data_IF_275139311999
#
_entry.id   IF_275139311999
#
_cell.length_a   1.000
_cell.length_b   1.000
_cell.length_c   1.000
_cell.angle_alpha   90.00
_cell.angle_beta   90.00
_cell.angle_gamma   90.00
#
_symmetry.space_group_name_H-M   'P 1'
#
loop_
_entity.id
_entity.type
_entity.pdbx_description
1 polymer ?
#
# COMPACT_ATOMS: atom_id res chain seq x y z
N UNK A 1 2.10 30.10 -25.04
CA UNK A 1 1.86 29.40 -23.93
C UNK A 1 1.06 27.68 -24.24
N UNK A 2 2.54 26.94 -24.03
CA UNK A 2 2.15 25.05 -24.35
C UNK A 2 1.26 25.49 -22.76
N UNK A 3 0.25 24.60 -23.30
CA UNK A 3 -0.59 24.21 -22.18
C UNK A 3 0.38 22.71 -21.41
N UNK A 4 0.31 23.07 -20.25
CA UNK A 4 0.89 21.61 -19.54
C UNK A 4 0.06 20.69 -18.64
N UNK A 5 -1.11 20.97 -19.95
CA UNK A 5 -2.18 20.10 -19.70
C UNK A 5 -1.37 18.32 -19.92
N UNK A 6 -1.49 17.53 -19.28
CA UNK A 6 -1.37 15.92 -19.18
C UNK A 6 -2.31 15.54 -20.95
N UNK A 7 -1.89 14.95 -21.35
CA UNK A 7 -2.97 14.13 -22.89
C UNK A 7 -4.19 13.43 -21.95
N UNK A 8 -5.22 13.61 -22.66
CA UNK A 8 -6.41 12.80 -22.21
C UNK A 8 -6.23 11.26 -22.12
N UNK A 9 -5.16 10.64 -23.34
CA UNK A 9 -4.96 9.71 -23.69
C UNK A 9 -4.11 8.68 -22.76
N UNK A 10 -3.36 9.55 -22.22
CA UNK A 10 -2.73 8.97 -21.21
C UNK A 10 -2.87 9.15 -19.47
N UNK A 11 -3.86 9.97 -19.25
CA UNK A 11 -4.29 9.92 -18.18
C UNK A 11 -5.38 8.54 -17.92
N UNK A 12 -6.17 8.60 -19.22
CA UNK A 12 -7.12 7.68 -19.28
C UNK A 12 -6.01 5.79 -18.68
N UNK A 13 -5.13 5.76 -19.34
CA UNK A 13 -4.52 4.69 -19.41
C UNK A 13 -3.83 4.22 -17.78
N UNK A 14 -3.62 5.78 -16.99
CA UNK A 14 -3.16 6.04 -15.62
C UNK A 14 -4.44 5.44 -14.79
N UNK A 15 -5.01 5.47 -15.60
CA UNK A 15 -6.45 5.26 -14.51
C UNK A 15 -6.44 3.65 -14.44
N UNK A 16 -6.77 3.51 -15.67
CA UNK A 16 -7.20 2.17 -15.89
C UNK A 16 -5.85 1.15 -15.69
N UNK A 17 -4.56 1.30 -15.41
CA UNK A 17 -3.59 0.96 -15.11
C UNK A 17 -3.66 0.92 -13.66
N UNK A 18 -4.39 1.91 -12.83
CA UNK A 18 -4.13 1.51 -11.46
C UNK A 18 -5.72 0.96 -10.83
N UNK A 19 -6.60 1.08 -12.11
CA UNK A 19 -7.47 0.22 -11.38
C UNK A 19 -7.34 -1.45 -11.55
N UNK A 20 -6.63 -1.72 -12.65
CA UNK A 20 -6.07 -3.11 -13.02
C UNK A 20 -5.23 -3.71 -11.82
N UNK A 21 -4.11 -2.76 -11.77
CA UNK A 21 -3.10 -3.39 -10.91
C UNK A 21 -3.82 -3.45 -8.97
N UNK A 22 -4.88 -2.38 -9.12
CA UNK A 22 -5.24 -2.68 -7.48
C UNK A 22 -6.48 -3.66 -7.81
N UNK A 23 -6.77 -4.30 -8.52
CA UNK A 23 -7.64 -5.27 -8.36
C UNK A 23 -7.08 -6.37 -8.58
N UNK A 24 -5.90 -6.76 -9.45
CA UNK A 24 -4.86 -7.84 -9.19
C UNK A 24 -4.11 -8.12 -7.64
N UNK A 25 -3.49 -6.84 -6.94
CA UNK A 25 -3.13 -7.06 -5.65
C UNK A 25 -3.80 -7.19 -4.78
N UNK A 26 -5.27 -6.83 -5.31
CA UNK A 26 -6.45 -7.06 -3.84
C UNK A 26 -7.19 -8.51 -3.78
N UNK A 27 -6.75 -9.58 -5.09
CA UNK A 27 -6.96 -10.59 -5.52
C UNK A 27 -5.54 -11.48 -4.45
N UNK A 28 -4.51 -11.13 -4.81
CA UNK A 28 -3.43 -11.58 -4.68
C UNK A 28 -3.42 -11.32 -2.83
N UNK A 29 -3.52 -10.07 -2.64
CA UNK A 29 -3.24 -9.92 -0.73
C UNK A 29 -4.89 -10.99 0.01
N UNK A 30 -5.78 -11.23 -0.80
CA UNK A 30 -6.65 -12.03 -0.38
C UNK A 30 -6.62 -13.26 -0.27
N UNK A 31 -6.22 -13.66 -1.61
CA UNK A 31 -5.45 -15.22 -1.82
C UNK A 31 -4.20 -15.11 -0.36
N UNK A 32 -3.28 -14.81 -0.08
CA UNK A 32 -2.59 -14.39 0.51
C UNK A 32 -3.05 -14.68 2.42
N UNK A 33 -3.63 -13.84 2.48
CA UNK A 33 -4.88 -14.02 3.33
C UNK A 33 -5.33 -14.88 3.94
N UNK A 34 -6.37 -15.70 3.33
CA UNK A 34 -6.75 -16.98 2.97
C UNK A 34 -5.99 -18.30 3.78
N UNK A 35 -4.77 -18.10 2.63
CA UNK A 35 -3.70 -19.05 2.92
C UNK A 35 -2.78 -18.73 4.10
N UNK A 36 -3.05 -17.74 4.87
CA UNK A 36 -2.46 -17.74 6.26
C UNK A 36 -3.73 -17.80 7.76
N UNK A 37 -4.66 -17.79 7.28
CA UNK A 37 -5.52 -18.25 8.09
C UNK A 37 -5.80 -19.39 8.22
N UNK A 38 -6.06 -20.27 6.87
CA UNK A 38 -6.13 -21.91 6.49
C UNK A 38 -4.54 -22.62 7.34
N UNK A 39 -3.78 -21.53 7.28
CA UNK A 39 -2.22 -22.53 7.92
C UNK A 39 -2.90 -22.90 9.66
N UNK A 40 -2.50 -23.85 10.21
CA UNK A 40 -3.38 -24.61 11.42
C UNK A 40 -1.92 -24.97 12.20
N UNK A 41 -0.29 -24.38 11.31
CA UNK A 41 0.62 -24.86 11.95
C UNK A 41 0.96 -23.95 13.64
N UNK A 42 1.28 -24.49 14.42
CA UNK A 42 1.44 -23.94 16.05
C UNK A 42 2.54 -22.83 15.49
N UNK A 43 3.65 -23.16 15.57
CA UNK A 43 5.10 -22.99 15.32
C UNK A 43 5.45 -21.15 14.89
N UNK A 44 4.07 -21.27 13.58
CA UNK A 44 4.13 -19.97 12.51
C UNK A 44 3.40 -18.95 13.26
N UNK A 45 2.72 -19.18 14.74
CA UNK A 45 1.13 -18.03 14.74
C UNK A 45 1.70 -16.89 15.11
N UNK A 46 2.92 -16.19 15.28
CA UNK A 46 3.01 -15.19 15.89
C UNK A 46 3.36 -14.05 14.89
N UNK A 47 4.59 -15.04 13.81
CA UNK A 47 4.58 -14.73 12.08
C UNK A 47 3.34 -14.74 11.37
N UNK A 48 2.57 -15.58 11.47
CA UNK A 48 0.97 -15.38 10.66
C UNK A 48 0.11 -13.91 11.02
N UNK A 49 0.08 -13.69 12.26
CA UNK A 49 -0.85 -12.44 12.83
C UNK A 49 0.31 -11.12 12.21
N UNK A 50 1.42 -11.03 12.23
CA UNK A 50 2.20 -9.58 11.25
C UNK A 50 2.18 -9.68 9.92
N UNK A 51 1.95 -11.14 9.47
CA UNK A 51 1.95 -11.41 7.78
C UNK A 51 0.43 -10.80 7.39
N UNK A 52 -0.66 -11.59 8.57
CA UNK A 52 -2.24 -11.14 7.38
C UNK A 52 -2.16 -9.44 7.79
N UNK A 53 -1.83 -9.13 8.95
CA UNK A 53 -1.60 -7.60 9.55
C UNK A 53 -0.87 -6.73 8.51
N UNK A 54 0.21 -7.18 7.57
CA UNK A 54 0.81 -7.00 6.89
C UNK A 54 0.00 -6.99 4.90
N UNK A 55 -0.69 -7.73 5.00
CA UNK A 55 -1.69 -8.46 4.08
C UNK A 55 -2.96 -7.08 4.02
N UNK A 56 -3.30 -6.65 5.02
CA UNK A 56 -4.86 -6.01 5.58
C UNK A 56 -3.68 -4.27 5.43
N UNK A 57 -2.84 -4.00 5.63
CA UNK A 57 -2.41 -2.45 4.95
C UNK A 57 -1.80 -2.04 4.02
N UNK A 58 -1.33 -3.44 3.38
CA UNK A 58 -1.42 -3.38 2.01
C UNK A 58 -2.56 -3.41 1.10
N UNK A 59 -3.68 -3.85 1.98
CA UNK A 59 -4.78 -3.91 1.06
C UNK A 59 -5.45 -2.31 1.58
N UNK A 60 -5.42 -1.94 2.16
CA UNK A 60 -5.44 -0.28 2.88
C UNK A 60 -5.18 0.96 2.02
N UNK A 61 -3.63 0.05 1.78
CA UNK A 61 -2.82 1.38 1.17
C UNK A 61 -3.56 0.82 -0.71
N UNK A 62 -3.68 0.11 -1.07
CA UNK A 62 -4.16 0.07 -2.83
C UNK A 62 -5.00 0.31 -2.75
N UNK A 63 -6.40 -0.11 -1.75
CA UNK A 63 -7.94 0.65 -1.73
C UNK A 63 -7.91 2.44 -1.92
N UNK A 64 -6.93 2.69 -0.90
CA UNK A 64 -6.77 4.55 -0.38
C UNK A 64 -6.27 5.08 -1.61
N UNK A 65 -5.37 4.44 -2.44
CA UNK A 65 -4.24 4.67 -3.81
C UNK A 65 -5.38 5.00 -4.61
N UNK A 66 -6.26 3.61 -5.22
CA UNK A 66 -6.76 3.60 -5.90
C UNK A 66 -8.74 4.53 -5.82
N UNK A 67 -8.27 5.21 -4.86
CA UNK A 67 -9.55 6.18 -4.42
C UNK A 67 -9.20 7.58 -4.36
N UNK A 68 -7.63 7.69 -4.05
CA UNK A 68 -7.26 9.20 -4.31
C UNK A 68 -6.78 9.30 -5.76
N UNK A 69 -6.41 8.00 -6.90
CA UNK A 69 -6.46 8.47 -8.20
C UNK A 69 -6.94 9.38 -8.64
N UNK A 70 -8.47 9.50 -8.78
CA UNK A 70 -9.23 9.85 -9.11
C UNK A 70 -9.44 11.70 -8.27
N UNK A 71 -9.39 11.87 -7.29
CA UNK A 71 -9.31 12.56 -6.76
C UNK A 71 -7.69 13.75 -7.01
N UNK A 72 -6.69 13.09 -7.35
CA UNK A 72 -5.21 13.65 -7.64
C UNK A 72 -5.69 14.26 -8.74
N UNK A 73 -6.21 13.54 -9.51
CA UNK A 73 -6.72 14.20 -11.15
C UNK A 73 -7.53 15.73 -11.58
N UNK A 74 -8.31 15.14 -10.70
CA UNK A 74 -9.54 16.04 -10.21
C UNK A 74 -8.83 17.56 -9.33
N UNK A 75 -7.75 17.24 -8.82
CA UNK A 75 -7.38 18.54 -8.15
C UNK A 75 -5.92 19.26 -8.90
N UNK A 76 -5.28 17.93 -9.91
CA UNK A 76 -4.22 18.73 -10.78
C UNK A 76 -4.84 19.52 -11.45
N UNK A 77 -6.11 19.26 -12.03
CA UNK A 77 -6.62 20.41 -13.41
C UNK A 77 -6.94 21.20 -12.07
N UNK A 78 -7.52 21.29 -10.98
CA UNK A 78 -8.16 22.28 -10.10
C UNK A 78 -6.69 23.45 -9.77
N UNK A 79 -5.44 22.42 -9.31
CA UNK A 79 -4.61 23.76 -8.58
C UNK A 79 -3.69 23.94 -9.90
N UNK A 80 -4.10 23.91 -11.28
CA UNK A 80 -3.38 24.32 -12.56
C UNK A 80 -4.05 25.27 -12.59
N UNK A 81 -5.78 25.65 -12.30
CA UNK A 81 -6.73 26.77 -12.77
C UNK A 81 -7.01 27.93 -12.07
N UNK A 82 -6.20 28.18 -10.71
CA UNK A 82 -6.61 29.26 -9.67
C UNK A 82 -7.31 28.65 -8.49
N UNK A 83 -6.95 29.82 -7.75
CA UNK A 83 -6.86 29.69 -5.76
C UNK A 83 -6.58 28.39 -4.86
N UNK A 84 -5.31 28.33 -5.09
CA UNK A 84 -4.07 27.55 -4.55
C UNK A 84 -4.28 26.97 -2.74
N UNK A 85 -4.96 26.96 -2.21
CA UNK A 85 -5.15 27.04 -0.20
C UNK A 85 -5.77 25.61 0.09
N UNK A 86 -7.09 25.61 -0.80
CA UNK A 86 -8.21 24.19 -0.31
C UNK A 86 -7.69 23.24 -0.68
N UNK A 87 -6.91 23.19 -2.00
CA UNK A 87 -6.76 21.80 -2.72
C UNK A 87 -5.63 21.48 -2.08
N UNK A 88 -4.68 22.36 -2.11
CA UNK A 88 -2.90 22.46 -1.30
C UNK A 88 -3.40 21.23 -0.05
N UNK A 89 -4.61 21.71 1.10
CA UNK A 89 -4.71 21.05 2.75
C UNK A 89 -5.02 19.53 1.82
N UNK A 90 -5.75 19.57 1.15
CA UNK A 90 -6.84 17.83 0.47
C UNK A 90 -5.24 17.31 0.04
N UNK A 91 -4.73 17.48 -1.06
CA UNK A 91 -3.87 17.00 -1.18
C UNK A 91 -2.50 16.65 -0.44
N UNK A 92 -2.23 17.76 0.40
CA UNK A 92 -1.14 17.50 1.60
C UNK A 92 -1.27 16.49 2.98
N UNK A 93 -2.76 16.47 3.38
CA UNK A 93 -3.36 15.37 4.11
C UNK A 93 -3.46 13.79 3.14
N UNK A 94 -3.94 13.97 1.74
CA UNK A 94 -3.73 12.92 1.50
C UNK A 94 -2.30 12.51 1.28
N UNK A 95 -1.38 12.54 1.17
CA UNK A 95 -0.17 12.57 1.61
C UNK A 95 0.59 11.91 2.25
N UNK A 96 0.15 12.66 3.33
CA UNK A 96 0.30 12.41 4.72
C UNK A 96 -0.12 11.18 5.03
N UNK A 97 -1.48 10.91 4.72
CA UNK A 97 -2.24 9.01 4.95
C UNK A 97 -1.46 8.06 4.09
N UNK A 98 -0.97 8.76 3.09
CA UNK A 98 -0.30 7.47 2.37
C UNK A 98 1.37 7.34 2.47
N UNK A 99 1.67 8.12 2.79
CA UNK A 99 3.19 8.06 3.57
C UNK A 99 3.03 6.92 4.88
N UNK A 100 2.35 7.37 5.49
CA UNK A 100 2.03 6.34 7.01
C UNK A 100 1.54 5.56 6.77
N UNK A 101 0.64 5.12 5.99
CA UNK A 101 0.42 4.30 5.49
C UNK A 101 1.49 2.98 5.21
N UNK A 102 2.01 3.45 3.91
CA UNK A 102 3.64 3.19 3.44
C UNK A 102 4.74 2.64 4.75
N UNK A 103 4.53 3.32 5.56
CA UNK A 103 5.82 3.35 6.29
C UNK A 103 5.47 2.04 7.22
N UNK A 104 3.64 2.31 7.70
CA UNK A 104 3.56 0.92 8.65
C UNK A 104 3.30 -0.75 7.87
N UNK A 105 3.55 -0.13 6.67
CA UNK A 105 3.85 -1.36 5.87
C UNK A 105 5.46 -2.26 5.95
N UNK A 106 6.27 -1.12 5.85
CA UNK A 106 7.43 -1.32 5.89
C UNK A 106 7.93 -1.97 6.88
N UNK A 107 7.20 -0.88 8.16
CA UNK A 107 7.43 -1.58 9.77
C UNK A 107 6.92 -3.01 9.96
N UNK A 108 5.81 -3.33 8.98
CA UNK A 108 5.02 -4.75 9.40
C UNK A 108 5.83 -5.62 8.56
N UNK A 109 6.67 -5.18 7.91
CA UNK A 109 7.72 -6.30 6.29
C UNK A 109 8.81 -6.62 7.39
N UNK A 110 9.16 -5.46 7.79
CA UNK A 110 10.39 -5.76 9.06
C UNK A 110 10.44 -6.38 9.98
N UNK A 111 8.83 -7.01 11.05
CA UNK A 111 8.32 -7.45 11.51
C UNK A 111 8.44 -8.79 11.33
N UNK A 112 7.77 -8.87 10.16
CA UNK A 112 7.82 -10.63 9.34
C UNK A 112 8.91 -11.46 8.81
N UNK A 113 10.07 -10.23 8.75
CA UNK A 113 11.11 -11.01 8.57
C UNK A 113 11.91 -11.59 10.16
N UNK A 114 11.59 -10.68 11.07
CA UNK A 114 12.10 -11.09 12.43
C UNK A 114 11.48 -12.26 13.05
N UNK A 115 10.25 -11.71 12.84
CA UNK A 115 9.91 -13.19 13.41
C UNK A 115 10.10 -14.52 12.64
N UNK A 116 9.90 -14.58 11.32
CA UNK A 116 10.58 -15.69 10.55
C UNK A 116 11.77 -16.17 10.50
N UNK A 117 12.69 -15.11 10.90
CA UNK A 117 13.99 -15.75 11.25
C UNK A 117 13.98 -16.14 12.96
N UNK A 118 13.62 -15.75 13.73
CA UNK A 118 13.48 -16.18 14.97
C UNK A 118 12.59 -17.98 15.19
N UNK A 119 11.76 -17.80 14.16
CA UNK A 119 11.18 -19.42 14.04
C UNK A 119 12.06 -20.29 13.46
N UNK A 120 12.67 -20.33 12.23
CA UNK A 120 14.18 -20.83 11.98
C UNK A 120 15.17 -20.73 12.40
N UNK A 121 15.31 -19.56 13.46
CA UNK A 121 17.02 -20.21 14.49
C UNK A 121 16.32 -19.83 15.75
N UNK A 122 16.28 -20.99 16.56
CA UNK A 122 15.57 -20.54 17.82
C UNK A 122 16.75 -19.58 18.73
N UNK A 123 16.14 -19.06 19.89
CA UNK A 123 16.49 -18.44 20.89
C UNK A 123 17.85 -19.14 21.45
N UNK A 124 19.11 -19.26 21.19
CA UNK A 124 20.24 -19.84 21.64
C UNK A 124 21.00 -21.00 20.38
N UNK A 125 20.22 -20.65 19.25
CA UNK A 125 21.50 -20.93 17.87
C UNK A 125 22.36 -20.11 17.68
N UNK A 126 23.71 -20.73 17.96
CA UNK A 126 24.59 -20.45 17.68
C UNK A 126 25.27 -19.49 16.28
N UNK A 127 24.44 -19.62 15.27
CA UNK A 127 24.56 -19.28 14.18
C UNK A 127 24.55 -17.30 14.13
N UNK A 128 25.63 -17.04 14.07
CA UNK A 128 26.64 -15.38 14.31
C UNK A 128 26.51 -15.12 12.60
N UNK A 129 25.81 -14.09 11.84
CA UNK A 129 26.17 -13.46 10.37
C UNK A 129 26.76 -12.02 10.63
#
# INVERSE_FOLDING_TARGET
>A
MNSTELSVGFQSIVVWANHISGAVLFAVNGLVCMLTVVDSDPRGRTYRKYLLNLQILSTLADMFACSCSPFLQFNCIIIYADEGITSVVGLTVALMVYLTLYTQMVVAYFFCIFFRRNIILPHGSGYIF
#
